data_IF_898191230986
#
_entry.id   IF_898191230986
#
_cell.length_a   1.000
_cell.length_b   1.000
_cell.length_c   1.000
_cell.angle_alpha   90.00
_cell.angle_beta   90.00
_cell.angle_gamma   90.00
#
_symmetry.space_group_name_H-M   'P 1'
#
loop_
_entity.id
_entity.type
_entity.pdbx_description
1 polymer ?
#
# COMPACT_ATOMS: atom_id res chain seq x y z
N UNK A 1 12.38 3.84 23.17
CA UNK A 1 11.57 4.10 21.94
C UNK A 1 11.76 2.85 21.23
N UNK A 2 10.79 2.24 20.96
CA UNK A 2 9.92 1.22 20.38
C UNK A 2 10.70 1.82 18.92
N UNK A 3 11.13 0.84 18.21
CA UNK A 3 12.30 0.94 17.44
C UNK A 3 11.01 0.62 16.27
N UNK A 4 11.19 1.54 14.90
CA UNK A 4 10.56 1.01 13.83
C UNK A 4 10.50 0.25 13.01
N UNK A 5 9.40 -0.72 12.72
CA UNK A 5 9.53 -2.15 12.06
C UNK A 5 10.33 -1.92 10.67
N UNK A 6 11.16 -1.50 10.16
CA UNK A 6 11.89 -1.13 9.20
C UNK A 6 12.87 -1.78 8.62
N UNK A 7 12.57 -3.15 7.94
CA UNK A 7 14.09 -4.16 7.22
C UNK A 7 15.30 -3.76 7.03
N UNK A 8 15.24 -2.80 6.40
CA UNK A 8 16.64 -2.16 5.96
C UNK A 8 17.29 -1.45 6.99
N UNK A 9 16.70 -1.02 8.10
CA UNK A 9 17.56 -0.59 9.30
C UNK A 9 17.44 -1.44 10.05
N UNK A 10 17.41 -2.64 9.99
CA UNK A 10 17.84 -3.89 11.72
C UNK A 10 19.11 -4.23 10.80
N UNK A 11 19.03 -5.20 11.75
CA UNK A 11 20.79 -5.39 12.10
C UNK A 11 19.79 -7.19 11.94
N UNK A 12 21.18 -8.25 11.38
CA UNK A 12 20.68 -10.13 11.27
C UNK A 12 20.20 -9.97 12.58
N UNK A 13 20.48 -9.96 13.79
CA UNK A 13 20.04 -10.42 15.36
C UNK A 13 18.65 -10.11 15.48
N UNK A 14 18.75 -9.00 15.23
CA UNK A 14 16.94 -8.21 15.56
C UNK A 14 16.05 -8.85 14.48
N UNK A 15 16.68 -9.56 12.98
CA UNK A 15 15.41 -10.12 12.11
C UNK A 15 15.11 -11.24 12.70
N UNK A 16 16.11 -12.26 13.45
CA UNK A 16 16.34 -13.93 13.86
C UNK A 16 15.48 -13.65 15.19
N UNK A 17 14.87 -12.61 15.59
CA UNK A 17 14.25 -11.98 17.16
C UNK A 17 12.89 -11.82 16.56
N UNK A 18 12.64 -11.37 15.15
CA UNK A 18 11.29 -11.48 14.72
C UNK A 18 10.90 -12.51 14.09
N UNK A 19 11.50 -13.18 13.45
CA UNK A 19 11.57 -15.14 12.87
C UNK A 19 10.86 -15.67 13.97
N UNK A 20 11.42 -15.52 15.02
CA UNK A 20 10.90 -16.82 16.12
C UNK A 20 9.72 -16.25 17.06
N UNK A 21 9.44 -14.42 16.33
CA UNK A 21 8.43 -14.11 17.82
C UNK A 21 7.01 -13.82 16.53
N UNK A 22 7.11 -13.44 15.19
CA UNK A 22 6.06 -12.86 14.36
C UNK A 22 6.75 -12.73 12.87
N UNK A 23 7.08 -14.34 12.53
CA UNK A 23 7.43 -14.30 11.05
C UNK A 23 6.81 -13.86 9.54
N UNK A 24 6.46 -12.56 10.20
CA UNK A 24 5.86 -11.57 8.90
C UNK A 24 6.66 -10.67 8.60
N UNK A 25 6.15 -10.26 7.07
CA UNK A 25 6.66 -9.51 6.25
C UNK A 25 5.72 -8.59 5.96
N UNK A 26 5.93 -7.51 5.60
CA UNK A 26 4.87 -6.59 4.66
C UNK A 26 5.95 -5.70 3.68
N UNK A 27 5.29 -5.98 2.47
CA UNK A 27 5.82 -5.34 1.45
C UNK A 27 4.31 -4.65 0.80
N UNK A 28 5.13 -3.11 1.31
CA UNK A 28 4.13 -1.74 0.68
C UNK A 28 4.62 -1.69 -0.90
N UNK A 29 3.63 -1.42 -1.69
CA UNK A 29 3.08 -1.84 -3.59
C UNK A 29 2.39 -0.97 -3.59
N UNK A 30 3.10 0.26 -4.66
CA UNK A 30 2.47 1.28 -5.60
C UNK A 30 3.11 1.31 -6.54
N UNK A 31 2.91 2.71 -7.59
CA UNK A 31 3.17 3.26 -8.26
C UNK A 31 4.28 4.50 -8.18
N UNK A 32 4.77 5.18 -8.96
CA UNK A 32 4.96 6.65 -9.16
C UNK A 32 4.12 6.94 -10.21
N UNK A 33 3.42 7.70 -10.06
CA UNK A 33 1.88 8.16 -10.99
C UNK A 33 1.21 9.42 -10.52
N UNK A 34 0.60 10.67 -11.17
CA UNK A 34 0.32 11.41 -11.48
C UNK A 34 -1.35 11.33 -10.55
N UNK A 35 -1.07 11.83 -9.22
CA UNK A 35 -2.01 12.47 -8.78
C UNK A 35 -2.70 13.88 -8.04
N UNK A 36 -2.91 14.66 -9.13
CA UNK A 36 -2.94 15.83 -9.64
C UNK A 36 -1.71 16.41 -8.95
N UNK A 37 -2.22 18.27 -9.12
CA UNK A 37 -1.17 18.93 -8.74
C UNK A 37 -0.62 19.09 -7.55
N UNK A 38 -1.99 18.59 -6.78
CA UNK A 38 -1.74 18.86 -5.20
C UNK A 38 -0.78 17.59 -4.20
N UNK A 39 -0.70 16.79 -4.71
CA UNK A 39 -0.23 15.53 -4.05
C UNK A 39 1.19 15.02 -4.56
N UNK A 40 2.13 14.90 -4.09
CA UNK A 40 3.24 13.99 -4.46
C UNK A 40 2.68 12.94 -5.59
N UNK A 41 4.10 12.29 -6.39
CA UNK A 41 4.30 11.65 -7.51
C UNK A 41 4.39 10.11 -6.38
N UNK A 42 4.37 9.96 -5.55
CA UNK A 42 4.47 9.02 -5.25
C UNK A 42 3.63 8.21 -4.14
N UNK A 43 2.35 8.65 -3.73
CA UNK A 43 1.30 8.59 -3.12
C UNK A 43 1.00 7.03 -2.99
N UNK A 44 0.70 6.32 -3.86
CA UNK A 44 0.65 5.05 -3.70
C UNK A 44 1.49 4.19 -2.70
N UNK A 45 2.93 3.74 -2.90
CA UNK A 45 3.80 3.06 -2.38
C UNK A 45 3.90 4.03 -0.61
N UNK A 46 3.96 5.31 -0.62
CA UNK A 46 3.95 5.75 0.33
C UNK A 46 2.68 5.65 1.94
N UNK A 47 1.42 5.91 1.18
CA UNK A 47 0.42 5.90 2.36
C UNK A 47 0.77 3.79 2.00
N UNK A 48 0.64 3.41 1.76
CA UNK A 48 0.99 1.65 1.97
C UNK A 48 2.18 1.22 2.73
N UNK A 49 3.21 2.31 2.64
CA UNK A 49 4.09 2.12 3.54
C UNK A 49 3.97 2.41 5.21
N UNK A 50 3.02 3.62 5.29
CA UNK A 50 3.34 3.92 6.60
C UNK A 50 1.97 2.96 7.37
N UNK A 51 1.03 2.76 6.71
CA UNK A 51 -0.28 1.58 6.78
C UNK A 51 0.42 0.40 7.28
N UNK A 52 1.48 0.04 6.67
CA UNK A 52 2.13 -1.12 6.85
C UNK A 52 2.73 -0.66 8.30
N UNK A 53 3.84 0.28 8.49
CA UNK A 53 4.34 0.93 9.61
C UNK A 53 3.23 0.40 10.86
N UNK A 54 2.53 1.45 10.61
CA UNK A 54 1.25 1.27 12.24
C UNK A 54 0.44 -0.26 12.04
N UNK A 55 0.79 -0.83 11.52
CA UNK A 55 -0.03 -2.64 11.68
C UNK A 55 1.01 -2.93 12.18
N UNK A 56 2.22 -3.21 11.86
CA UNK A 56 3.71 -3.84 12.56
C UNK A 56 3.69 -3.35 13.70
N UNK A 57 3.36 -2.11 13.72
CA UNK A 57 3.49 -1.64 15.23
C UNK A 57 2.82 -2.17 16.64
N UNK A 58 1.41 -2.62 15.94
CA UNK A 58 0.67 -3.81 16.49
C UNK A 58 0.80 -5.20 16.48
N UNK A 59 1.58 -6.02 15.37
CA UNK A 59 1.15 -7.18 15.04
C UNK A 59 2.55 -7.92 14.62
N UNK A 60 3.45 -7.22 15.19
CA UNK A 60 5.40 -7.21 15.04
C UNK A 60 5.21 -7.40 13.35
N UNK A 61 6.74 -7.99 12.92
CA UNK A 61 6.96 -8.31 11.79
C UNK A 61 7.85 -7.58 11.67
N UNK A 62 8.74 -7.12 10.05
CA UNK A 62 9.26 -6.29 9.50
C UNK A 62 8.27 -5.65 8.14
N UNK A 63 8.61 -4.25 7.96
CA UNK A 63 8.21 -3.80 6.97
C UNK A 63 9.10 -3.27 5.94
N UNK A 64 9.07 -3.82 4.87
CA UNK A 64 10.06 -3.97 3.67
C UNK A 64 10.05 -2.26 2.93
N UNK A 65 11.25 -1.65 2.20
CA UNK A 65 11.01 -0.71 1.44
C UNK A 65 9.98 -0.66 0.47
N UNK A 66 9.13 0.85 0.46
CA UNK A 66 8.26 0.84 -0.33
C UNK A 66 8.74 0.65 -1.92
N UNK A 67 7.80 -0.41 -2.81
CA UNK A 67 8.32 -0.47 -3.72
C UNK A 67 7.36 0.27 -5.10
N UNK A 68 7.86 1.30 -5.66
CA UNK A 68 7.37 2.05 -6.46
C UNK A 68 7.41 1.19 -8.29
N UNK A 69 6.46 0.09 -8.21
CA UNK A 69 6.36 -0.62 -9.60
C UNK A 69 5.20 -0.76 -9.71
N UNK A 70 4.42 0.37 -10.53
CA UNK A 70 3.34 0.32 -11.05
C UNK A 70 3.07 -0.31 -12.77
N UNK A 71 1.81 -0.96 -12.85
CA UNK A 71 1.56 -1.47 -14.07
C UNK A 71 -0.38 -0.86 -13.88
N UNK A 72 -0.69 -0.70 -15.56
CA UNK A 72 -1.61 -0.03 -15.91
C UNK A 72 -2.06 1.25 -15.11
N UNK A 73 -0.89 2.41 -15.19
CA UNK A 73 -0.85 3.89 -14.45
C UNK A 73 -1.89 4.50 -15.05
N UNK A 74 -1.92 5.84 -14.84
CA UNK A 74 -3.02 6.96 -15.63
C UNK A 74 -2.01 7.32 -16.86
N UNK A 75 -0.34 6.91 -17.05
CA UNK A 75 -0.01 7.19 -18.35
C UNK A 75 -0.58 6.83 -19.43
N UNK A 76 -1.05 5.98 -19.56
CA UNK A 76 -2.12 4.92 -21.16
C UNK A 76 -2.90 5.61 -21.19
N UNK A 77 -3.76 6.47 -19.98
CA UNK A 77 -5.11 6.51 -19.89
C UNK A 77 -5.14 7.89 -20.90
N UNK A 78 -4.20 9.01 -20.26
CA UNK A 78 -4.21 10.37 -20.76
C UNK A 78 -2.97 10.79 -21.00
N UNK A 79 -1.72 9.90 -20.88
CA UNK A 79 -0.42 11.11 -21.19
C UNK A 79 -0.02 11.34 -19.91
N UNK A 80 -0.52 11.81 -18.71
CA UNK A 80 -0.14 12.47 -17.39
C UNK A 80 1.03 12.00 -17.57
N UNK A 81 2.23 13.21 -17.55
CA UNK A 81 3.68 13.00 -17.77
C UNK A 81 4.33 12.79 -16.39
N UNK A 82 5.16 12.72 -15.83
CA UNK A 82 5.84 12.40 -14.19
C UNK A 82 5.50 10.71 -13.95
N UNK A 83 4.41 10.34 -14.53
CA UNK A 83 4.25 8.98 -14.38
C UNK A 83 5.18 7.73 -14.97
N UNK A 84 5.96 6.77 -13.98
CA UNK A 84 6.16 5.32 -14.62
C UNK A 84 5.51 4.58 -14.73
N UNK A 85 5.53 3.83 -15.80
CA UNK A 85 4.82 2.74 -16.32
C UNK A 85 5.39 1.55 -16.66
N UNK A 86 5.17 0.07 -15.44
CA UNK A 86 5.91 -0.95 -15.15
C UNK A 86 5.07 -1.66 -15.96
N UNK A 87 5.76 -2.44 -16.93
CA UNK A 87 5.26 -3.67 -17.77
C UNK A 87 4.82 -4.59 -16.30
N UNK A 88 3.99 -5.31 -16.99
CA UNK A 88 2.96 -6.61 -15.97
C UNK A 88 3.82 -7.50 -15.79
N UNK A 89 4.80 -8.14 -16.62
CA UNK A 89 5.34 -9.20 -16.84
C UNK A 89 6.51 -8.76 -15.87
N UNK A 90 7.48 -7.36 -15.38
CA UNK A 90 8.42 -7.18 -14.90
C UNK A 90 8.14 -6.78 -13.35
N UNK A 91 6.34 -6.30 -13.07
CA UNK A 91 5.81 -6.10 -11.67
C UNK A 91 5.70 -7.79 -11.03
N UNK A 92 5.20 -8.39 -12.68
CA UNK A 92 4.89 -10.47 -11.69
C UNK A 92 6.21 -10.73 -11.08
N UNK A 93 6.90 -10.73 -11.99
CA UNK A 93 8.56 -11.35 -11.76
C UNK A 93 8.98 -10.95 -11.01
N UNK A 94 9.23 -9.48 -10.28
CA UNK A 94 9.57 -8.67 -8.89
C UNK A 94 8.45 -9.06 -7.73
N UNK A 95 7.44 -9.37 -7.77
CA UNK A 95 6.23 -9.65 -6.79
C UNK A 95 7.62 -11.02 -6.67
N UNK A 96 7.40 -12.30 -7.45
CA UNK A 96 7.77 -13.30 -7.50
C UNK A 96 9.28 -13.86 -6.67
N UNK A 97 10.09 -13.15 -7.05
CA UNK A 97 11.49 -12.86 -6.59
C UNK A 97 11.30 -12.26 -4.78
N UNK A 98 10.42 -11.47 -4.38
CA UNK A 98 10.28 -11.13 -3.50
C UNK A 98 9.57 -12.31 -2.62
N UNK A 99 8.77 -12.97 -2.75
CA UNK A 99 7.97 -13.88 -2.19
C UNK A 99 8.88 -15.11 -2.09
N UNK A 100 9.64 -15.72 -3.28
CA UNK A 100 10.48 -16.73 -2.97
C UNK A 100 12.03 -16.24 -1.81
N UNK A 101 11.97 -14.67 -2.17
CA UNK A 101 13.46 -14.43 -0.90
C UNK A 101 12.94 -14.77 0.88
N UNK A 102 12.18 -13.60 0.86
CA UNK A 102 11.23 -13.62 1.79
C UNK A 102 10.55 -14.80 2.91
N UNK A 103 10.17 -16.18 1.52
CA UNK A 103 9.99 -17.32 2.16
C UNK A 103 11.20 -18.26 2.49
N UNK A 104 12.35 -18.28 1.89
CA UNK A 104 13.86 -18.64 2.04
C UNK A 104 14.56 -18.14 3.15
N UNK A 105 13.84 -16.64 3.33
CA UNK A 105 14.48 -16.09 4.98
C UNK A 105 13.81 -17.05 5.96
N UNK A 106 12.07 -17.37 6.05
CA UNK A 106 11.94 -18.11 7.18
C UNK A 106 10.75 -17.04 7.47
N UNK A 107 10.23 -16.19 6.48
CA UNK A 107 8.67 -15.87 7.01
C UNK A 107 7.66 -16.30 6.65
N UNK A 108 6.56 -16.83 7.24
CA UNK A 108 5.42 -17.18 6.94
C UNK A 108 4.26 -16.84 7.04
N UNK A 109 3.98 -15.24 7.12
CA UNK A 109 2.85 -14.34 7.14
C UNK A 109 3.71 -13.25 6.15
N UNK A 110 3.05 -13.36 4.92
CA UNK A 110 3.33 -12.19 3.85
C UNK A 110 2.00 -11.46 3.63
N UNK A 111 2.51 -9.73 4.03
CA UNK A 111 1.38 -9.19 3.87
C UNK A 111 1.86 -8.32 2.18
N UNK A 112 0.63 -8.25 1.19
CA UNK A 112 1.07 -7.57 -0.29
C UNK A 112 0.09 -6.43 0.50
N UNK A 113 0.53 -5.04 0.80
CA UNK A 113 -0.60 -4.15 0.99
C UNK A 113 0.07 -3.44 -0.47
N UNK A 114 -1.43 -2.87 -0.92
CA UNK A 114 -1.38 -2.18 -2.87
C UNK A 114 -2.19 -0.86 -2.28
N UNK A 115 -1.29 0.18 -2.49
CA UNK A 115 -1.56 1.86 -2.72
C UNK A 115 -1.71 2.09 -4.15
N UNK A 116 -1.91 0.96 -5.35
CA UNK A 116 -2.68 1.55 -6.72
C UNK A 116 -3.52 0.54 -6.47
N UNK A 117 -4.54 1.34 -6.95
CA UNK A 117 -5.58 0.75 -7.46
C UNK A 117 -6.34 0.00 -8.81
N UNK A 118 -5.57 0.32 -9.72
CA UNK A 118 -5.36 0.29 -11.23
C UNK A 118 -5.93 -1.69 -11.17
N UNK A 119 -7.37 -1.92 -12.01
CA UNK A 119 -7.55 -3.05 -11.64
C UNK A 119 -6.75 -4.63 -11.75
N UNK A 120 -6.17 -3.76 -13.79
CA UNK A 120 -5.60 -5.09 -14.13
C UNK A 120 -4.09 -4.99 -13.12
N UNK A 121 -3.33 -4.08 -12.52
CA UNK A 121 -2.65 -4.12 -11.83
C UNK A 121 -2.44 -5.36 -10.54
N UNK A 122 -3.99 -4.91 -9.52
CA UNK A 122 -4.52 -5.75 -8.74
C UNK A 122 -4.74 -6.88 -9.13
N UNK A 123 -5.16 -7.16 -9.98
CA UNK A 123 -5.51 -8.16 -10.24
C UNK A 123 -3.95 -9.21 -10.77
N UNK A 124 -3.13 -8.58 -11.76
CA UNK A 124 -2.52 -9.36 -12.05
C UNK A 124 -0.68 -9.52 -10.86
N UNK A 125 -1.04 -8.69 -9.47
CA UNK A 125 -0.37 -9.41 -8.44
C UNK A 125 -0.93 -10.25 -7.18
N UNK A 126 -2.23 -10.17 -7.47
CA UNK A 126 -2.87 -11.44 -6.96
C UNK A 126 -2.38 -12.70 -7.10
N UNK A 127 -3.10 -12.85 -8.37
CA UNK A 127 -2.15 -13.94 -9.66
C UNK A 127 -1.23 -14.68 -8.92
N UNK A 128 -0.09 -13.62 -8.92
CA UNK A 128 1.31 -14.26 -8.16
C UNK A 128 1.07 -14.89 -6.83
N UNK A 129 0.27 -13.87 -6.04
CA UNK A 129 0.29 -14.52 -4.75
C UNK A 129 -0.78 -15.96 -4.31
N UNK A 130 -1.73 -16.18 -5.32
CA UNK A 130 -2.46 -17.23 -5.81
C UNK A 130 -1.62 -18.29 -5.78
N UNK A 131 -1.11 -18.15 -6.86
CA UNK A 131 0.08 -19.19 -7.76
C UNK A 131 1.30 -19.69 -6.54
N UNK A 132 1.61 -18.57 -6.15
CA UNK A 132 2.57 -18.85 -4.60
C UNK A 132 2.34 -19.65 -3.17
N UNK A 133 0.97 -19.03 -3.05
CA UNK A 133 0.10 -19.88 -1.55
C UNK A 133 0.04 -21.54 -2.17
N UNK A 134 -0.16 -21.36 -3.55
CA UNK A 134 -1.32 -22.67 -3.57
C UNK A 134 0.26 -23.70 -3.67
N UNK A 135 1.81 -23.28 -4.25
CA UNK A 135 2.86 -24.15 -4.48
C UNK A 135 3.72 -24.01 -3.10
N UNK A 136 3.06 -22.97 -1.83
CA UNK A 136 3.98 -22.85 -0.31
C UNK A 136 2.52 -22.67 0.69
N UNK A 137 1.88 -24.62 0.87
CA UNK A 137 1.12 -24.18 1.63
C UNK A 137 1.40 -24.17 3.53
N UNK A 138 2.34 -24.07 3.53
CA UNK A 138 3.34 -23.23 4.59
C UNK A 138 3.06 -22.20 5.08
N UNK A 139 2.81 -21.17 3.67
CA UNK A 139 2.90 -19.91 3.87
C UNK A 139 1.33 -19.18 3.40
N UNK A 140 0.86 -17.95 4.57
CA UNK A 140 0.00 -17.40 4.25
C UNK A 140 0.36 -16.11 3.89
N UNK A 141 -0.48 -15.86 2.41
CA UNK A 141 -0.43 -14.50 2.10
C UNK A 141 -1.98 -13.63 1.82
N UNK A 142 -1.55 -12.81 2.34
CA UNK A 142 -2.66 -11.61 2.36
C UNK A 142 -2.44 -10.74 1.43
N UNK A 143 -2.99 -10.61 0.49
CA UNK A 143 -2.89 -9.55 -0.37
C UNK A 143 -4.06 -8.73 -1.11
N UNK A 144 -3.99 -7.34 -0.95
CA UNK A 144 -5.29 -6.58 -1.12
C UNK A 144 -4.51 -5.02 -0.93
N UNK A 145 -5.36 -3.98 -1.64
CA UNK A 145 -5.95 -2.89 -1.86
C UNK A 145 -6.26 -2.30 -0.37
N UNK A 146 -5.18 -1.48 0.37
CA UNK A 146 -5.78 -1.40 1.56
C UNK A 146 -6.79 -0.84 1.73
N UNK A 147 -7.42 -0.11 1.05
CA UNK A 147 -9.32 0.35 1.28
C UNK A 147 -9.96 -0.82 1.21
N UNK A 148 -9.74 -1.73 1.15
CA UNK A 148 -10.57 -3.26 0.28
C UNK A 148 -11.11 -3.58 1.96
N UNK A 149 -10.11 -3.66 2.90
CA UNK A 149 -10.27 -4.32 4.44
C UNK A 149 -11.49 -3.42 5.08
N UNK A 150 -11.94 -2.24 4.84
CA UNK A 150 -12.92 -1.57 5.14
C UNK A 150 -13.69 -0.78 4.68
N UNK A 151 -14.13 -2.01 3.33
CA UNK A 151 -15.20 -1.57 2.72
C UNK A 151 -16.37 -1.50 3.41
N UNK A 152 -16.65 -2.44 4.28
CA UNK A 152 -18.36 -3.14 5.47
C UNK A 152 -18.25 -1.43 6.31
N UNK A 153 -17.12 -0.69 6.83
CA UNK A 153 -16.95 0.50 7.28
C UNK A 153 -17.12 1.94 6.15
N UNK A 154 -17.58 1.39 5.12
CA UNK A 154 -18.07 2.11 4.41
C UNK A 154 -16.52 3.35 3.85
N UNK A 155 -15.61 2.84 3.86
CA UNK A 155 -14.76 3.53 3.19
C UNK A 155 -14.55 2.25 1.68
N UNK A 156 -14.03 3.71 1.11
CA UNK A 156 -13.69 3.86 -0.32
C UNK A 156 -12.69 4.34 -0.91
N UNK A 157 -11.96 3.60 -1.65
CA UNK A 157 -10.90 3.91 -2.96
C UNK A 157 -11.24 4.67 -3.95
N UNK A 158 -10.35 5.91 -3.68
CA UNK A 158 -10.21 6.65 -4.59
C UNK A 158 -9.25 7.11 -5.83
N UNK A 159 -8.57 7.94 -6.45
CA UNK A 159 -7.55 8.33 -7.22
C UNK A 159 -7.35 9.66 -7.01
N UNK A 160 -6.51 9.97 -6.34
CA UNK A 160 -6.11 12.15 -6.03
C UNK A 160 -7.18 12.29 -5.66
N UNK A 161 -8.22 12.31 -5.03
CA UNK A 161 -9.58 12.37 -4.83
C UNK A 161 -9.62 12.68 -3.20
N UNK A 162 -10.18 13.32 -2.26
CA UNK A 162 -10.46 13.20 -1.11
C UNK A 162 -10.08 11.96 -0.22
N UNK A 163 -10.46 10.87 -0.77
CA UNK A 163 -9.42 9.52 0.45
C UNK A 163 -7.99 9.52 0.31
N UNK A 164 -7.60 9.51 -0.42
CA UNK A 164 -5.82 9.70 -0.82
C UNK A 164 -5.64 10.74 0.06
N UNK A 165 -5.64 11.81 -0.39
CA UNK A 165 -4.85 13.21 -0.04
C UNK A 165 -5.37 13.05 1.41
N UNK A 166 -6.39 13.00 1.75
CA UNK A 166 -6.43 12.98 3.21
C UNK A 166 -5.83 12.02 4.05
N UNK A 167 -5.10 10.84 3.24
CA UNK A 167 -4.41 9.66 3.94
C UNK A 167 -2.94 10.69 3.77
N UNK A 168 -2.36 11.01 2.32
CA UNK A 168 -1.49 11.87 2.62
C UNK A 168 -1.32 13.21 3.66
N UNK A 169 -2.69 13.75 3.65
CA UNK A 169 -2.48 15.12 4.66
C UNK A 169 -1.83 14.39 6.44
N UNK A 170 -2.47 13.26 6.20
CA UNK A 170 -2.11 12.63 7.40
C UNK A 170 -0.73 12.14 8.20
N UNK A 171 -0.12 11.29 6.89
CA UNK A 171 1.30 10.87 7.23
C UNK A 171 2.15 11.54 6.44
N UNK A 172 2.25 12.61 5.25
CA UNK A 172 3.16 13.25 4.83
C UNK A 172 3.23 14.69 4.22
N UNK A 173 1.98 15.27 5.22
CA UNK A 173 1.45 16.92 4.93
C UNK A 173 2.24 17.61 3.99
N UNK A 174 3.19 17.73 4.33
CA UNK A 174 4.53 18.66 3.38
C UNK A 174 4.54 18.35 1.85
N UNK A 175 3.95 17.20 1.53
CA UNK A 175 3.67 16.73 0.45
C UNK A 175 2.49 16.90 -0.19
N UNK A 176 1.66 17.22 0.75
CA UNK A 176 0.25 18.13 -0.04
C UNK A 176 -0.29 19.59 -0.03
N UNK A 177 -0.76 20.20 -1.50
CA UNK A 177 -0.80 21.62 -1.34
C UNK A 177 -1.96 21.39 -2.36
N UNK A 178 -2.85 21.49 -1.67
CA UNK A 178 -4.63 21.90 -2.14
C UNK A 178 -4.68 22.90 -2.83
N UNK A 179 -3.90 24.49 -3.03
CA UNK A 179 -3.94 25.78 -3.54
C UNK A 179 -3.00 25.60 -4.75
N UNK A 180 -2.59 24.43 -5.27
CA UNK A 180 -2.46 23.82 -6.79
C UNK A 180 -3.48 23.53 -7.07
N UNK A 181 -5.00 23.30 -7.02
CA UNK A 181 -5.53 22.70 -7.38
C UNK A 181 -6.71 24.32 -8.41
N UNK A 182 -7.35 24.01 -9.56
CA UNK A 182 -7.87 24.94 -9.83
C UNK A 182 -9.76 25.17 -8.85
N UNK A 183 -10.12 26.35 -8.70
CA UNK A 183 -10.86 26.20 -7.93
C UNK A 183 -12.18 26.71 -8.92
N UNK A 184 -12.43 27.10 -9.99
CA UNK A 184 -13.59 26.93 -11.17
C UNK A 184 -13.74 26.33 -12.06
N UNK A 185 -13.34 25.13 -11.85
CA UNK A 185 -13.41 23.71 -12.55
C UNK A 185 -13.84 22.64 -11.88
N UNK A 186 -14.57 21.07 -12.67
CA UNK A 186 -14.45 20.22 -12.06
C UNK A 186 -12.72 19.52 -12.47
N UNK A 187 -12.13 18.65 -11.49
CA UNK A 187 -11.09 17.99 -11.63
C UNK A 187 -10.76 16.27 -12.31
N UNK A 188 -11.86 16.01 -12.62
CA UNK A 188 -11.80 14.65 -13.21
C UNK A 188 -10.91 14.73 -14.70
N UNK A 189 -11.06 15.36 -15.99
CA UNK A 189 -11.09 15.34 -17.04
C UNK A 189 -9.64 16.03 -17.41
N UNK A 190 -8.85 17.01 -16.36
CA UNK A 190 -8.00 17.67 -16.88
C UNK A 190 -7.14 17.83 -15.65
N UNK A 191 -7.11 17.32 -14.32
CA UNK A 191 -6.34 16.92 -13.45
C UNK A 191 -6.32 15.48 -12.90
N UNK A 192 -7.02 14.47 -13.39
CA UNK A 192 -7.16 12.82 -13.31
C UNK A 192 -8.05 12.90 -12.10
N UNK A 193 -8.50 13.27 -11.46
CA UNK A 193 -8.85 13.16 -9.57
C UNK A 193 -10.40 12.54 -10.02
N UNK A 194 -10.12 11.29 -9.44
CA UNK A 194 -11.04 10.70 -9.43
C UNK A 194 -11.77 10.42 -8.00
N UNK A 195 -13.10 10.73 -7.62
CA UNK A 195 -13.45 10.56 -6.38
C UNK A 195 -14.32 11.71 -5.81
N UNK A 196 -14.08 11.80 -4.28
CA UNK A 196 -14.85 12.66 -3.63
C UNK A 196 -14.26 14.31 -3.76
N UNK A 197 -14.39 15.08 -4.50
CA UNK A 197 -13.73 16.53 -4.50
C UNK A 197 -12.71 16.54 -3.32
N UNK A 198 -10.74 16.93 -3.26
CA UNK A 198 -10.41 17.26 -2.44
C UNK A 198 -10.19 18.37 -1.16
N UNK A 199 -10.92 19.11 -2.53
CA UNK A 199 -10.95 20.72 -1.81
C UNK A 199 -11.77 21.15 -0.62
N UNK A 200 -12.89 19.77 -0.67
CA UNK A 200 -13.84 20.50 0.24
C UNK A 200 -13.86 19.64 1.17
N UNK A 201 -13.70 17.95 0.80
CA UNK A 201 -13.79 17.24 1.92
C UNK A 201 -12.09 16.20 2.40
N UNK A 202 -11.23 16.80 1.99
CA UNK A 202 -9.91 16.36 1.93
C UNK A 202 -9.64 17.02 3.56
N UNK A 203 -8.86 16.36 4.34
CA UNK A 203 -8.36 16.77 5.75
C UNK A 203 -7.64 15.95 6.60
N UNK A 204 -6.41 16.42 7.26
CA UNK A 204 -5.73 15.11 7.98
C UNK A 204 -6.65 14.59 9.19
N UNK A 205 -7.80 15.23 9.77
CA UNK A 205 -8.43 14.37 10.76
C UNK A 205 -9.12 13.06 9.83
N UNK A 206 -9.67 13.31 8.91
CA UNK A 206 -10.47 12.24 7.94
C UNK A 206 -9.25 11.37 7.77
N UNK A 207 -8.10 11.78 7.52
CA UNK A 207 -6.96 11.25 7.38
C UNK A 207 -6.60 9.55 8.16
N UNK A 208 -6.49 10.85 9.09
CA UNK A 208 -6.14 9.89 10.80
C UNK A 208 -7.16 8.72 10.71
N UNK A 209 -8.77 9.29 10.68
CA UNK A 209 -9.40 8.09 11.22
C UNK A 209 -9.72 7.10 10.13
N UNK A 210 -9.61 7.38 8.76
CA UNK A 210 -9.10 6.82 7.15
C UNK A 210 -8.15 5.65 8.34
N UNK A 211 -7.27 5.97 8.53
CA UNK A 211 -5.70 5.16 8.99
C UNK A 211 -6.27 4.04 9.74
N UNK A 212 -6.62 4.43 10.97
CA UNK A 212 -7.17 4.10 12.07
C UNK A 212 -7.85 3.02 12.05
N UNK A 213 -9.15 2.88 10.65
CA UNK A 213 -9.92 2.08 10.38
C UNK A 213 -9.15 0.81 9.75
N UNK A 214 -8.48 0.88 8.72
CA UNK A 214 -7.90 0.13 7.50
C UNK A 214 -6.48 -0.64 8.31
N UNK A 215 -6.19 0.65 9.19
CA UNK A 215 -4.95 -0.42 10.49
C UNK A 215 -5.41 -1.55 11.27
N UNK A 216 -6.79 -1.07 11.58
CA UNK A 216 -7.32 -1.92 12.41
C UNK A 216 -7.59 -3.37 11.52
N UNK A 217 -8.58 -3.53 10.61
CA UNK A 217 -8.89 -4.17 10.01
C UNK A 217 -7.41 -5.20 9.15
N UNK A 218 -6.89 -4.32 8.94
CA UNK A 218 -5.65 -4.93 8.88
C UNK A 218 -4.93 -5.92 9.95
N UNK A 219 -5.05 -5.42 10.75
CA UNK A 219 -3.90 -6.05 11.65
C UNK A 219 -4.81 -7.05 12.42
N UNK A 220 -6.09 -7.34 12.40
CA UNK A 220 -7.19 -8.34 12.30
C UNK A 220 -7.10 -9.48 11.49
N UNK A 221 -6.79 -8.94 10.49
CA UNK A 221 -6.74 -10.29 9.13
C UNK A 221 -5.53 -10.83 9.35
N UNK A 222 -4.47 -10.25 9.97
CA UNK A 222 -2.86 -10.78 9.78
C UNK A 222 -2.74 -11.16 11.29
N UNK A 223 -3.47 -10.92 12.62
CA UNK A 223 -3.69 -12.29 13.97
C UNK A 223 -4.29 -13.39 13.31
N UNK A 224 -5.28 -13.43 12.73
CA UNK A 224 -5.68 -14.49 12.51
C UNK A 224 -4.93 -15.77 11.61
N UNK A 225 -4.49 -14.55 10.54
CA UNK A 225 -3.30 -15.86 9.93
C UNK A 225 -2.15 -16.54 10.20
N UNK A 226 -1.58 -15.11 11.67
CA UNK A 226 -0.96 -15.64 12.63
C UNK A 226 -1.47 -17.30 13.29
N UNK A 227 -2.87 -17.16 13.18
CA UNK A 227 -2.84 -18.03 14.62
C UNK A 227 -3.79 -19.59 13.74
N UNK A 228 -3.92 -19.35 12.18
CA UNK A 228 -4.12 -20.47 11.21
C UNK A 228 -2.79 -21.04 10.99
N UNK A 229 -2.08 -20.92 11.08
CA UNK A 229 -0.16 -21.38 11.17
C UNK A 229 0.17 -22.30 12.78
N UNK A 230 -0.35 -21.68 13.44
CA UNK A 230 -0.27 -22.62 15.02
C UNK A 230 -0.62 -23.91 14.82
#
# INVERSE_FOLDING_TARGET
>A
MERIPRYELMRPGEVEDVLKQSPIAYIPWGSLEWHGRHNCIGVDALKAHAICIDVAKRTGGVVLPPIFAGYHTMKPYRGFKHTLEISKELVQQLLREYLEQLHDEGFRVIVLVMGHYGRAHVEALRDICSDFQAAHPNVRILAFPEYEVAIDDGVRGDHAGAYETSLMMHYYADTVDLTQLPSERPLVEEDGIGGEDPRTNANSQRGAELATTIVNRIAERVSQALTDLA
#
